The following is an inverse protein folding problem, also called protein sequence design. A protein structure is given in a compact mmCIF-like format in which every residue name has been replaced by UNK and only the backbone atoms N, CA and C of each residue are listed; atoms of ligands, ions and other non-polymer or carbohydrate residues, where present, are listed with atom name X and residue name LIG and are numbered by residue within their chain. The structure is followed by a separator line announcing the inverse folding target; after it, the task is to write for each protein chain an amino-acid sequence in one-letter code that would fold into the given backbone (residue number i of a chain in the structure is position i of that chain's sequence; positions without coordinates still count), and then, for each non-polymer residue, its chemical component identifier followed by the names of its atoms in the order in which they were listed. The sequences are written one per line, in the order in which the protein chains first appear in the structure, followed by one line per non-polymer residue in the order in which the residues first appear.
data_IF_289769233969
#
_entry.id   IF_289769233969
#
_cell.length_a   1.000
_cell.length_b   1.000
_cell.length_c   1.000
_cell.angle_alpha   90.00
_cell.angle_beta   90.00
_cell.angle_gamma   90.00
#
_symmetry.space_group_name_H-M   'P 1'
#
loop_
_entity.id
_entity.type
_entity.pdbx_description
1 polymer ?
#
# COMPACT_ATOMS: atom_id res chain seq x y z
N UNK A 1 -20.75 -8.62 6.29
CA UNK A 1 -19.74 -8.37 6.42
C UNK A 1 -19.31 -6.76 5.42
N UNK A 2 -19.79 -5.70 6.02
CA UNK A 2 -19.71 -4.76 4.58
C UNK A 2 -17.83 -4.79 4.75
N UNK A 3 -17.82 -4.98 2.64
CA UNK A 3 -16.36 -4.84 2.64
C UNK A 3 -16.06 -3.15 2.70
N UNK A 4 -14.77 -2.59 2.87
CA UNK A 4 -13.75 -1.25 2.44
C UNK A 4 -13.84 -1.00 1.08
N UNK A 5 -14.53 -0.52 0.20
CA UNK A 5 -14.87 -0.04 -0.50
C UNK A 5 -13.58 0.73 -1.55
N UNK A 6 -13.03 0.24 -2.10
CA UNK A 6 -11.85 1.06 -2.77
C UNK A 6 -11.94 1.03 -4.21
N UNK A 7 -10.56 2.54 -5.05
CA UNK A 7 -10.10 2.46 -6.24
C UNK A 7 -8.72 1.78 -6.26
N UNK A 8 -9.00 0.82 -7.31
CA UNK A 8 -7.65 0.51 -7.91
C UNK A 8 -7.33 1.13 -9.35
N UNK A 9 -5.91 1.23 -9.53
CA UNK A 9 -5.18 1.97 -10.53
C UNK A 9 -4.53 0.86 -11.18
N UNK A 10 -4.42 1.11 -12.55
CA UNK A 10 -3.99 -0.02 -13.45
C UNK A 10 -2.13 0.47 -13.17
N UNK A 11 -1.72 -0.68 -12.74
CA UNK A 11 -0.08 -1.04 -13.10
C UNK A 11 0.35 -2.06 -13.88
N UNK A 12 1.64 -2.78 -13.57
CA UNK A 12 1.85 -4.27 -13.90
C UNK A 12 0.81 -5.21 -13.09
N UNK A 13 0.23 -4.65 -12.06
CA UNK A 13 -0.92 -5.08 -10.88
C UNK A 13 -1.61 -4.42 -10.58
N UNK A 14 -3.03 -4.53 -10.25
CA UNK A 14 -3.99 -3.92 -9.31
C UNK A 14 -3.96 -3.71 -8.13
N UNK A 15 -3.46 -2.26 -7.60
CA UNK A 15 -3.41 -1.50 -6.28
C UNK A 15 -4.21 -0.64 -5.52
N UNK A 16 -4.91 -0.27 -4.57
CA UNK A 16 -5.40 0.65 -4.12
C UNK A 16 -4.72 1.88 -4.55
N UNK A 17 -5.35 3.11 -5.11
CA UNK A 17 -4.92 4.21 -5.59
C UNK A 17 -3.87 4.76 -3.92
N UNK A 18 -4.55 5.04 -2.78
CA UNK A 18 -3.61 5.36 -1.73
C UNK A 18 -2.41 5.01 -1.07
N UNK A 19 -2.56 3.29 -1.39
CA UNK A 19 -1.15 2.58 -0.67
C UNK A 19 -0.02 2.33 -2.37
N UNK A 20 -0.72 3.01 -3.07
CA UNK A 20 0.31 3.27 -4.54
C UNK A 20 0.55 4.77 -4.47
N UNK A 21 0.45 5.87 -3.62
CA UNK A 21 0.82 6.90 -3.55
C UNK A 21 1.97 6.78 -2.51
N UNK A 22 1.39 6.36 -1.59
CA UNK A 22 2.50 6.15 -0.30
C UNK A 22 3.70 5.66 -0.68
N UNK A 23 3.70 4.06 -1.86
CA UNK A 23 4.60 3.58 -2.00
C UNK A 23 5.79 4.53 -2.89
N UNK A 24 5.03 5.06 -3.57
CA UNK A 24 6.28 5.92 -4.63
C UNK A 24 6.15 7.24 -4.05
N UNK A 25 5.31 8.01 -3.01
CA UNK A 25 6.62 8.87 -2.31
C UNK A 25 7.57 8.68 -1.29
N UNK A 26 7.25 7.25 -0.75
CA UNK A 26 8.37 6.17 -0.31
C UNK A 26 9.75 6.40 -1.14
N UNK A 27 9.32 5.42 -2.42
CA UNK A 27 10.41 5.39 -2.92
C UNK A 27 11.43 6.52 -3.60
N UNK A 28 10.56 7.23 -3.67
CA UNK A 28 11.57 8.92 -3.89
C UNK A 28 11.82 9.63 -2.87
N UNK A 29 11.67 9.35 -1.42
CA UNK A 29 12.20 9.55 -0.35
C UNK A 29 13.19 9.10 -0.25
N UNK A 30 13.40 7.72 -0.62
CA UNK A 30 14.91 7.20 -0.45
C UNK A 30 15.74 7.19 -1.46
N UNK A 31 15.23 7.71 -2.45
CA UNK A 31 16.03 7.90 -3.66
C UNK A 31 16.46 6.65 -4.66
N UNK A 32 14.87 5.49 -4.31
CA UNK A 32 15.15 4.44 -5.10
C UNK A 32 13.96 3.93 -6.19
N UNK A 33 14.04 3.00 -6.54
CA UNK A 33 12.52 2.90 -7.58
C UNK A 33 11.44 2.29 -7.02
N UNK A 34 10.06 2.19 -7.24
CA UNK A 34 9.21 1.82 -6.89
C UNK A 34 9.47 0.58 -7.19
N UNK A 35 9.94 -0.44 -8.00
CA UNK A 35 10.52 -1.79 -8.36
C UNK A 35 11.62 -2.17 -6.88
N UNK A 36 12.50 -1.50 -6.79
CA UNK A 36 13.74 -1.86 -5.25
C UNK A 36 12.67 -1.80 -4.16
N UNK A 37 11.72 -0.78 -3.93
CA UNK A 37 11.47 -0.66 -2.81
C UNK A 37 10.32 -2.02 -2.59
N UNK A 38 9.71 -1.98 -4.00
CA UNK A 38 8.96 -3.68 -3.67
C UNK A 38 9.36 -4.76 -3.38
N UNK A 39 10.66 -4.64 -4.14
CA UNK A 39 11.48 -5.93 -3.86
C UNK A 39 12.17 -6.30 -2.22
N UNK A 40 12.83 -4.98 -2.04
CA UNK A 40 12.95 -5.18 -0.64
C UNK A 40 11.85 -5.36 0.40
N UNK A 41 10.51 -5.09 0.46
CA UNK A 41 9.56 -5.20 0.82
C UNK A 41 9.47 -6.91 1.15
N UNK A 42 9.33 -7.19 0.04
CA UNK A 42 8.70 -8.67 -0.30
C UNK A 42 9.62 -9.41 0.08
N UNK A 43 11.25 -9.09 0.25
CA UNK A 43 12.45 -10.32 0.51
C UNK A 43 12.43 -10.47 2.17
N UNK A 44 12.20 -8.86 2.57
CA UNK A 44 12.09 -9.27 4.28
C UNK A 44 10.63 -9.79 4.59
N UNK A 45 9.86 -9.61 4.40
CA UNK A 45 8.33 -10.52 4.48
C UNK A 45 8.60 -12.07 4.19
N UNK A 46 9.39 -12.34 3.21
CA UNK A 46 9.48 -13.74 3.02
C UNK A 46 10.35 -14.40 3.88
N UNK A 47 11.17 -13.74 5.20
CA UNK A 47 11.53 -13.79 5.69
C UNK A 47 10.99 -13.75 7.40
N UNK A 48 9.94 -13.45 7.05
CA UNK A 48 9.54 -13.19 8.65
C UNK A 48 9.97 -11.43 9.28
N UNK A 49 11.09 -10.83 8.32
CA UNK A 49 11.61 -9.74 8.85
C UNK A 49 10.53 -8.74 8.55
N UNK A 50 10.52 -7.30 9.79
CA UNK A 50 9.96 -6.02 9.25
C UNK A 50 11.03 -5.32 8.14
N UNK A 51 10.53 -4.93 7.34
CA UNK A 51 10.96 -4.33 5.73
C UNK A 51 11.45 -2.46 6.47
N UNK A 52 10.85 -2.56 7.38
CA UNK A 52 10.84 -0.39 7.55
C UNK A 52 11.61 -0.37 8.87
N UNK A 53 12.73 0.43 9.16
CA UNK A 53 13.20 1.30 10.59
C UNK A 53 12.12 1.74 11.24
N UNK A 54 12.34 2.49 12.60
CA UNK A 54 11.53 3.12 13.08
C UNK A 54 11.16 4.61 11.93
N UNK A 55 12.39 4.91 11.97
CA UNK A 55 12.76 6.38 10.86
C UNK A 55 11.18 6.41 9.74
N UNK A 56 12.05 4.94 9.20
CA UNK A 56 10.83 4.73 7.87
C UNK A 56 9.69 4.80 8.04
N UNK A 57 9.16 4.73 9.74
CA UNK A 57 7.87 3.83 9.70
C UNK A 57 7.18 5.69 10.19
N UNK A 58 7.81 6.31 10.55
CA UNK A 58 7.44 7.71 10.93
C UNK A 58 7.40 8.49 9.40
N UNK A 59 8.05 8.61 8.28
CA UNK A 59 8.01 8.84 6.92
C UNK A 59 6.71 8.42 6.53
N UNK A 60 6.12 7.06 6.62
CA UNK A 60 5.42 6.44 6.06
C UNK A 60 4.14 6.72 7.15
N UNK A 61 4.04 6.77 8.20
CA UNK A 61 3.03 7.75 9.27
C UNK A 61 2.61 9.16 8.31
N UNK A 62 3.48 9.83 8.05
CA UNK A 62 3.35 11.42 7.66
C UNK A 62 3.01 11.17 5.97
N UNK A 63 3.31 10.13 5.11
CA UNK A 63 3.10 9.69 4.00
C UNK A 63 1.02 9.34 3.86
N UNK A 64 1.06 8.56 5.31
CA UNK A 64 -0.32 8.22 5.18
C UNK A 64 -1.07 9.27 5.39
N UNK A 65 -0.63 10.49 6.60
CA UNK A 65 -1.84 11.69 6.90
C UNK A 65 -1.93 12.43 5.33
N UNK A 66 -0.82 12.62 4.73
CA UNK A 66 -0.83 13.61 3.43
C UNK A 66 -2.02 12.92 2.23
N UNK A 67 -1.37 11.49 2.39
CA UNK A 67 -2.78 10.97 0.96
C UNK A 67 -3.74 10.33 1.92
N UNK A 68 -4.73 10.70 3.09
CA UNK A 68 -5.58 10.13 3.36
C UNK A 68 -5.42 8.64 3.48
N UNK A 69 -4.52 7.58 4.00
CA UNK A 69 -4.83 6.60 3.39
C UNK A 69 -4.93 6.10 5.29
N UNK A 70 -6.26 5.74 5.71
CA UNK A 70 -6.35 4.83 6.72
C UNK A 70 -6.28 3.60 7.41
N UNK A 71 -6.05 2.80 6.09
CA UNK A 71 -5.70 1.51 6.21
C UNK A 71 -4.76 0.88 7.18
N UNK A 72 -4.93 -0.44 7.60
CA UNK A 72 -3.75 -0.77 8.02
C UNK A 72 -3.77 -2.62 7.94
N UNK A 73 -2.87 -3.36 8.36
CA UNK A 73 -2.90 -4.80 8.01
C UNK A 73 -4.59 -5.33 7.98
N UNK A 74 -5.43 -4.93 8.92
CA UNK A 74 -6.42 -5.69 9.41
C UNK A 74 -7.39 -5.57 7.94
N UNK A 75 -7.28 -4.58 6.95
CA UNK A 75 -7.96 -4.58 6.17
C UNK A 75 -7.49 -5.88 4.87
N UNK A 76 -6.29 -6.23 5.38
CA UNK A 76 -5.92 -7.11 3.82
C UNK A 76 -6.74 -8.22 3.83
N UNK A 77 -6.87 -8.66 2.35
CA UNK A 77 -7.70 -9.14 1.49
C UNK A 77 -9.70 -8.83 2.03
N UNK A 78 -9.56 -7.96 2.41
CA UNK A 78 -10.97 -7.33 2.44
C UNK A 78 -11.47 -6.23 1.59
N UNK A 79 -10.56 -5.54 1.02
CA UNK A 79 -10.85 -4.44 0.34
C UNK A 79 -11.52 -4.95 -1.07
N UNK A 80 -12.88 -4.16 -1.17
CA UNK A 80 -14.05 -4.51 -2.57
C UNK A 80 -13.58 -3.23 -3.43
N UNK A 81 -14.32 -3.98 -4.61
CA UNK A 81 -14.14 -2.63 -5.78
C UNK A 81 -15.31 -1.67 -5.90
N UNK A 82 -15.54 -0.47 -6.13
CA UNK A 82 -16.22 -0.22 -6.66
C UNK A 82 -16.76 0.03 -7.61
N UNK A 83 -17.80 -1.62 -7.75
CA UNK A 83 -18.53 -2.27 -9.06
C UNK A 83 -18.65 -3.84 -9.42
N UNK A 84 -18.37 -4.40 -8.13
CA UNK A 84 -18.44 -5.55 -7.70
C UNK A 84 -20.16 -5.83 -6.98
N UNK A 85 -21.07 -5.07 -7.36
CA UNK A 85 -22.33 -5.33 -7.03
C UNK A 85 -23.23 -5.15 -8.45
N UNK A 86 -22.59 -6.15 -9.07
CA UNK A 86 -23.75 -6.67 -9.99
C UNK A 86 -24.53 -7.43 -10.25
N UNK A 87 -25.95 -6.65 -9.01
CA UNK A 87 -26.34 -7.97 -9.46
C UNK A 87 -27.25 -8.59 -10.64
N UNK A 88 -27.48 -9.40 -10.52
CA UNK A 88 -27.96 -10.14 -11.70
C UNK A 88 -28.88 -9.66 -12.95
#
# INVERSE_FOLDING_TARGET
MAGMVVERVQTGIRIEKRILKVLKALAEHGDMTLGDLVEGIVLHAFEGRSPFSPAHLEVIAQLKAIYGLDLDASASHKLTERGENGHD
#
